data_IF_868926051075
#
_entry.id   IF_868926051075
#
_cell.length_a   1.000
_cell.length_b   1.000
_cell.length_c   1.000
_cell.angle_alpha   90.00
_cell.angle_beta   90.00
_cell.angle_gamma   90.00
#
_symmetry.space_group_name_H-M   'P 1'
#
loop_
_entity.id
_entity.type
_entity.pdbx_description
1 polymer ?
#
# COMPACT_ATOMS: atom_id res chain seq x y z
N UNK A 1 35.43 -60.11 -3.20
CA UNK A 1 35.69 -58.36 -2.39
C UNK A 1 34.08 -57.78 -2.61
N UNK A 2 33.60 -57.84 -1.34
CA UNK A 2 32.56 -56.82 -1.04
C UNK A 2 32.45 -55.82 -0.47
N UNK A 3 32.75 -54.41 -0.76
CA UNK A 3 33.10 -53.37 -0.38
C UNK A 3 31.41 -52.65 0.24
N UNK A 4 31.35 -52.63 1.35
CA UNK A 4 30.85 -52.20 2.78
C UNK A 4 30.61 -50.91 2.33
N UNK A 5 28.92 -49.78 1.72
CA UNK A 5 29.15 -48.71 2.23
C UNK A 5 28.74 -48.08 3.33
N UNK A 6 29.16 -47.52 4.26
CA UNK A 6 29.18 -46.77 5.21
C UNK A 6 28.03 -45.95 5.38
N UNK A 7 26.71 -46.12 6.24
CA UNK A 7 26.11 -44.97 6.46
C UNK A 7 26.15 -44.11 6.99
N UNK A 8 26.71 -42.83 6.56
CA UNK A 8 26.36 -41.77 7.58
C UNK A 8 25.55 -40.98 7.86
N UNK A 9 24.85 -41.40 8.63
CA UNK A 9 23.47 -40.47 9.35
C UNK A 9 24.01 -39.01 9.75
N UNK A 10 23.72 -37.95 9.11
CA UNK A 10 24.10 -36.82 9.57
C UNK A 10 22.33 -35.91 9.63
N UNK A 11 22.09 -35.49 10.98
CA UNK A 11 21.31 -35.18 11.67
C UNK A 11 20.68 -33.93 10.85
N UNK A 12 20.07 -33.76 10.02
CA UNK A 12 19.39 -32.49 9.45
C UNK A 12 18.59 -31.66 10.59
N UNK A 13 18.72 -31.09 11.33
CA UNK A 13 18.36 -30.53 12.28
C UNK A 13 18.59 -28.96 12.24
N UNK A 14 17.32 -28.08 12.00
CA UNK A 14 16.85 -26.71 12.39
C UNK A 14 17.07 -26.21 10.99
N UNK A 15 16.14 -26.34 10.47
CA UNK A 15 15.80 -25.08 9.76
C UNK A 15 15.17 -24.05 10.38
N UNK A 16 14.81 -23.04 10.05
CA UNK A 16 13.57 -22.15 10.39
C UNK A 16 13.73 -21.64 11.65
N UNK A 17 14.41 -20.18 11.90
CA UNK A 17 14.42 -19.23 12.52
C UNK A 17 14.89 -18.13 12.69
N UNK A 18 14.48 -16.75 12.81
CA UNK A 18 15.23 -15.54 13.01
C UNK A 18 15.36 -14.56 11.59
N UNK A 19 14.19 -13.90 11.17
CA UNK A 19 14.22 -12.96 9.79
C UNK A 19 13.47 -11.94 9.53
N UNK A 20 13.05 -11.69 10.75
CA UNK A 20 11.01 -11.31 11.07
C UNK A 20 11.51 -9.90 12.05
N UNK A 21 12.39 -9.15 12.53
CA UNK A 21 12.54 -7.28 13.08
C UNK A 21 13.17 -6.47 12.43
N UNK A 22 13.92 -6.55 11.44
CA UNK A 22 14.05 -5.52 10.31
C UNK A 22 13.83 -5.10 9.91
N UNK A 23 11.78 -4.80 9.56
CA UNK A 23 11.20 -4.60 8.42
C UNK A 23 10.51 -2.71 9.03
N UNK A 24 10.63 -2.89 10.33
CA UNK A 24 9.77 -1.53 10.99
C UNK A 24 10.90 -0.52 10.15
N UNK A 25 12.07 -0.31 10.68
CA UNK A 25 12.89 0.96 10.14
C UNK A 25 13.30 0.58 8.45
N UNK A 26 13.62 -0.29 7.93
CA UNK A 26 13.80 -0.23 6.83
C UNK A 26 12.56 0.39 5.74
N UNK A 27 11.16 -0.40 5.89
CA UNK A 27 10.05 -0.12 5.84
C UNK A 27 9.94 1.86 5.95
N UNK A 28 10.04 1.97 6.93
CA UNK A 28 10.56 3.93 7.31
C UNK A 28 11.56 4.77 6.41
N UNK A 29 12.59 3.83 6.43
CA UNK A 29 13.17 5.12 5.77
C UNK A 29 13.10 4.51 4.14
N UNK A 30 12.60 3.31 3.67
CA UNK A 30 12.20 3.77 1.81
C UNK A 30 10.78 4.13 1.50
N UNK A 31 10.20 4.70 2.91
CA UNK A 31 8.25 5.35 2.35
C UNK A 31 8.96 6.68 2.48
N UNK A 32 10.42 7.33 3.34
CA UNK A 32 10.77 8.73 3.49
C UNK A 32 11.62 9.15 2.16
N UNK A 33 12.49 7.89 1.99
CA UNK A 33 13.00 8.30 0.33
C UNK A 33 12.32 8.43 -0.61
N UNK A 34 11.36 7.67 -0.67
CA UNK A 34 10.49 7.28 -2.23
C UNK A 34 9.12 8.53 -2.02
N UNK A 35 8.64 8.71 -0.96
CA UNK A 35 7.76 9.54 -1.04
C UNK A 35 7.99 11.12 0.01
N UNK A 36 8.67 11.15 0.56
CA UNK A 36 8.64 12.75 1.11
C UNK A 36 8.88 14.08 0.21
N UNK A 37 9.32 13.45 -0.94
CA UNK A 37 8.85 14.84 -2.33
C UNK A 37 7.22 14.92 -3.05
N UNK A 38 6.38 13.74 -2.66
CA UNK A 38 4.90 14.12 -3.09
C UNK A 38 4.29 14.64 -1.97
N UNK A 39 3.58 15.53 -2.91
CA UNK A 39 2.43 15.79 -1.90
C UNK A 39 1.28 15.11 -1.95
N UNK A 40 0.52 14.75 -0.85
CA UNK A 40 -0.76 13.24 -0.55
C UNK A 40 -1.62 14.59 -1.35
N UNK A 41 -2.44 12.89 -2.17
CA UNK A 41 -3.72 13.80 -2.41
C UNK A 41 -4.50 12.94 -1.73
N UNK A 42 -6.14 13.41 -1.50
CA UNK A 42 -7.15 12.59 -1.06
C UNK A 42 -7.86 11.98 -1.36
N UNK A 43 -7.89 10.93 -1.09
CA UNK A 43 -9.37 9.76 -2.00
C UNK A 43 -10.32 9.62 -0.80
N UNK A 44 -11.62 9.24 -1.30
CA UNK A 44 -12.53 8.92 -0.77
C UNK A 44 -13.41 7.84 -0.91
N UNK A 45 -13.42 6.99 0.18
CA UNK A 45 -14.45 5.41 -0.15
C UNK A 45 -15.29 5.50 0.43
N UNK A 46 -16.07 4.10 0.20
CA UNK A 46 -17.01 3.38 0.83
C UNK A 46 -17.71 5.08 2.04
N UNK A 47 -17.89 4.91 3.13
CA UNK A 47 -18.55 5.67 3.88
C UNK A 47 -17.73 7.43 4.68
N UNK A 48 -17.52 7.97 3.22
CA UNK A 48 -16.83 9.21 3.46
C UNK A 48 -15.25 8.68 4.12
N UNK A 49 -14.65 7.61 4.02
CA UNK A 49 -13.48 7.54 4.73
C UNK A 49 -12.43 7.86 3.97
N UNK A 50 -11.36 8.99 4.52
CA UNK A 50 -10.32 9.34 3.78
C UNK A 50 -9.31 9.00 3.55
N UNK A 51 -8.64 8.57 2.63
CA UNK A 51 -7.26 8.06 2.37
C UNK A 51 -6.33 8.94 1.70
N UNK A 52 -5.02 9.14 2.24
CA UNK A 52 -3.92 9.93 1.41
C UNK A 52 -3.25 8.94 0.76
N UNK A 53 -2.80 9.75 -0.71
CA UNK A 53 -2.45 8.66 -1.50
C UNK A 53 -1.09 9.94 -1.63
N UNK A 54 -0.26 9.09 -1.47
CA UNK A 54 1.52 9.45 -2.09
C UNK A 54 2.05 8.91 -3.48
N UNK A 55 1.46 9.71 -4.51
CA UNK A 55 1.85 8.96 -5.91
C UNK A 55 3.75 8.79 -6.46
N UNK A 56 3.71 8.38 -6.62
CA UNK A 56 5.31 8.00 -7.57
C UNK A 56 5.04 7.56 -8.76
N UNK A 57 4.93 8.19 -9.84
CA UNK A 57 4.94 7.99 -11.17
C UNK A 57 5.95 7.47 -11.79
N UNK A 58 6.74 8.26 -11.32
CA UNK A 58 8.02 7.68 -12.32
C UNK A 58 8.50 6.42 -11.65
N UNK A 59 7.79 5.58 -10.21
CA UNK A 59 8.22 4.09 -10.13
C UNK A 59 6.99 3.81 -10.20
N UNK A 60 5.94 4.04 -11.24
CA UNK A 60 4.90 3.20 -10.78
C UNK A 60 4.35 2.51 -9.33
N UNK A 61 4.31 3.38 -8.61
CA UNK A 61 3.97 3.41 -7.04
C UNK A 61 2.73 4.21 -6.81
N UNK A 62 2.06 3.90 -6.00
CA UNK A 62 0.94 4.66 -5.11
C UNK A 62 1.27 4.07 -3.72
N UNK A 63 1.80 4.73 -2.61
CA UNK A 63 1.56 4.67 -1.13
C UNK A 63 -0.20 5.16 -0.39
N UNK A 64 -0.55 4.22 0.02
CA UNK A 64 -2.04 4.48 0.45
C UNK A 64 -1.35 4.72 2.07
N UNK A 65 -2.13 6.09 2.90
CA UNK A 65 -1.93 5.88 4.19
C UNK A 65 -3.25 6.23 4.51
N UNK A 66 -4.17 5.63 5.46
CA UNK A 66 -5.19 5.90 6.84
C UNK A 66 -4.67 6.55 7.85
N UNK A 67 -5.40 7.60 7.87
CA UNK A 67 -5.20 8.24 9.16
C UNK A 67 -5.99 7.56 10.12
N UNK A 68 -5.50 6.64 11.49
CA UNK A 68 -6.42 6.14 12.04
C UNK A 68 -6.81 7.21 12.97
N UNK A 69 -6.59 8.55 13.09
CA UNK A 69 -7.27 9.30 13.83
C UNK A 69 -8.86 9.86 13.24
N UNK A 70 -8.29 10.08 12.01
CA UNK A 70 -9.92 10.09 11.03
C UNK A 70 -10.81 8.81 10.80
N UNK A 71 -10.38 7.48 10.58
CA UNK A 71 -10.94 6.68 10.52
C UNK A 71 -11.74 6.60 11.79
N UNK A 72 -11.88 7.30 12.76
CA UNK A 72 -13.19 7.58 13.59
C UNK A 72 -13.97 8.11 13.47
N UNK A 73 -14.29 8.77 12.44
CA UNK A 73 -14.90 9.70 11.61
C UNK A 73 -15.96 9.73 10.36
N UNK A 74 -15.47 8.08 10.06
CA UNK A 74 -16.27 7.34 8.57
C UNK A 74 -16.56 6.60 9.16
N UNK A 75 -18.00 6.08 8.88
CA UNK A 75 -19.04 5.34 9.36
C UNK A 75 -18.94 4.73 10.88
N UNK A 76 -17.96 5.44 11.36
CA UNK A 76 -17.94 5.15 13.24
C UNK A 76 -18.65 6.53 14.01
N UNK A 77 -19.10 7.38 13.26
CA UNK A 77 -19.31 8.19 13.75
C UNK A 77 -20.65 8.14 14.73
N UNK A 78 -20.64 7.26 15.42
CA UNK A 78 -22.05 6.96 16.57
C UNK A 78 -21.63 5.20 16.92
N UNK A 79 -20.76 4.29 16.49
CA UNK A 79 -20.50 3.43 16.74
C UNK A 79 -19.00 2.37 16.17
N UNK A 80 -18.34 2.16 16.73
CA UNK A 80 -17.14 1.41 16.21
C UNK A 80 -17.83 -0.09 16.00
N UNK A 81 -17.88 0.07 14.41
CA UNK A 81 -18.08 -0.90 13.36
C UNK A 81 -20.05 -0.74 12.47
N UNK A 82 -20.30 -0.26 13.04
CA UNK A 82 -21.72 0.28 12.30
C UNK A 82 -21.68 0.70 11.31
N UNK A 83 -21.97 0.30 9.83
CA UNK A 83 -21.90 0.99 8.89
C UNK A 83 -20.55 0.60 8.16
N UNK A 84 -20.15 -0.53 8.36
CA UNK A 84 -18.80 -1.37 7.43
C UNK A 84 -19.32 -2.41 7.37
N UNK A 85 -19.56 -3.14 5.92
CA UNK A 85 -19.64 -4.66 5.92
C UNK A 85 -18.82 -5.35 5.94
N UNK A 86 -19.19 -6.62 7.11
CA UNK A 86 -18.28 -7.25 7.67
C UNK A 86 -17.38 -8.22 7.09
N UNK A 87 -17.31 -8.26 5.84
CA UNK A 87 -16.62 -8.95 4.75
C UNK A 87 -15.67 -7.97 4.09
N UNK A 88 -15.62 -6.49 4.25
CA UNK A 88 -14.70 -6.00 3.66
C UNK A 88 -13.25 -5.69 4.60
N UNK A 89 -12.32 -6.46 4.25
CA UNK A 89 -11.24 -6.29 4.68
C UNK A 89 -10.39 -5.08 4.41
N UNK A 90 -9.49 -4.49 5.22
CA UNK A 90 -8.35 -3.47 5.71
C UNK A 90 -7.76 -3.53 4.00
N UNK A 91 -7.06 -4.62 4.06
CA UNK A 91 -6.42 -4.62 2.25
C UNK A 91 -7.26 -4.49 1.39
N UNK A 92 -8.58 -5.09 1.08
CA UNK A 92 -9.54 -4.55 0.23
C UNK A 92 -9.95 -3.08 0.29
N UNK A 93 -10.40 -2.32 1.51
CA UNK A 93 -10.34 -0.73 1.45
C UNK A 93 -9.38 -0.03 0.66
N UNK A 94 -7.84 -0.19 1.07
CA UNK A 94 -6.52 -0.18 0.65
C UNK A 94 -6.52 0.05 -0.67
N UNK A 95 -6.64 -1.28 -1.36
CA UNK A 95 -6.97 -1.69 -2.95
C UNK A 95 -8.01 -0.69 -3.70
N UNK A 96 -9.10 -0.72 -3.04
CA UNK A 96 -10.18 0.30 -3.58
C UNK A 96 -9.93 1.79 -3.32
N UNK A 97 -8.81 2.48 -2.55
CA UNK A 97 -8.28 3.51 -2.53
C UNK A 97 -7.43 3.47 -3.22
N UNK A 98 -6.66 2.80 -3.57
CA UNK A 98 -6.01 2.81 -4.63
C UNK A 98 -6.25 2.83 -6.26
N UNK A 99 -7.54 1.97 -6.41
CA UNK A 99 -7.38 1.78 -7.49
C UNK A 99 -8.62 3.18 -8.12
N UNK A 100 -9.46 3.45 -6.86
CA UNK A 100 -10.20 4.99 -7.01
C UNK A 100 -9.13 6.37 -7.84
N UNK A 101 -8.61 6.34 -6.82
CA UNK A 101 -7.68 7.28 -7.39
C UNK A 101 -6.76 7.19 -8.45
N UNK A 102 -6.32 6.00 -9.06
CA UNK A 102 -6.16 5.84 -10.29
C UNK A 102 -6.87 5.93 -11.03
N UNK A 103 -8.20 5.82 -11.27
CA UNK A 103 -9.58 6.19 -11.85
C UNK A 103 -10.15 7.49 -12.01
N UNK A 104 -9.71 7.81 -11.01
CA UNK A 104 -10.02 9.51 -11.06
C UNK A 104 -8.56 10.19 -11.70
N UNK A 105 -7.90 9.78 -11.61
CA UNK A 105 -6.44 10.65 -12.31
C UNK A 105 -6.05 10.11 -13.36
N UNK A 106 -7.20 9.83 -14.57
CA UNK A 106 -7.18 9.90 -15.58
C UNK A 106 -6.24 8.30 -16.18
N UNK A 107 -6.34 7.34 -15.18
CA UNK A 107 -5.53 5.89 -15.19
C UNK A 107 -6.23 4.92 -15.23
N UNK A 108 -7.57 4.91 -15.55
CA UNK A 108 -8.44 3.88 -15.56
C UNK A 108 -8.00 2.19 -16.44
N UNK A 109 -6.90 2.59 -17.17
CA UNK A 109 -6.29 1.47 -18.24
C UNK A 109 -4.88 1.14 -17.23
N UNK A 110 -5.04 1.65 -16.58
CA UNK A 110 -3.71 1.34 -15.07
C UNK A 110 -4.21 0.01 -14.09
N UNK A 111 -3.24 -0.98 -13.94
CA UNK A 111 -3.49 -2.60 -13.71
C UNK A 111 -2.62 -2.27 -11.80
N UNK A 112 -2.90 -2.36 -11.01
CA UNK A 112 -2.44 -2.95 -9.71
C UNK A 112 -2.28 -4.28 -9.96
N UNK A 113 -0.37 -4.32 -9.80
CA UNK A 113 0.38 -5.73 -10.20
C UNK A 113 0.75 -6.34 -8.71
N UNK A 114 1.04 -5.78 -7.86
CA UNK A 114 1.81 -6.00 -6.08
C UNK A 114 1.06 -5.42 -5.31
N UNK A 115 1.56 -5.56 -4.06
CA UNK A 115 0.99 -5.04 -3.22
C UNK A 115 1.86 -5.48 -1.91
N UNK A 116 2.30 -4.28 -1.09
CA UNK A 116 3.42 -4.57 0.11
C UNK A 116 2.56 -3.79 0.83
N UNK A 117 2.31 -4.32 2.23
CA UNK A 117 1.89 -4.06 3.43
C UNK A 117 3.20 -3.42 4.44
N UNK A 118 3.51 -2.26 4.54
CA UNK A 118 4.46 -1.30 5.44
C UNK A 118 3.47 -2.03 6.82
N UNK A 119 2.15 -1.40 7.29
CA UNK A 119 1.46 -1.47 8.56
C UNK A 119 0.37 -1.79 8.20
N UNK A 120 -0.17 -1.56 9.10
CA UNK A 120 -2.19 -1.48 8.87
C UNK A 120 -2.42 0.01 8.46
N UNK A 121 -1.64 0.75 9.12
CA UNK A 121 -1.46 2.22 8.56
C UNK A 121 -1.27 2.43 6.96
N UNK A 122 -0.36 1.55 6.42
CA UNK A 122 -0.06 2.31 5.25
C UNK A 122 0.67 0.16 4.38
N UNK A 123 -0.10 0.84 2.94
CA UNK A 123 0.27 -0.10 1.91
C UNK A 123 0.66 0.16 0.77
N UNK A 124 1.42 -0.17 -0.10
CA UNK A 124 2.18 0.10 -1.49
C UNK A 124 1.71 -0.70 -2.17
N UNK A 125 1.27 0.02 -3.14
CA UNK A 125 0.68 -0.83 -4.45
C UNK A 125 2.01 -0.38 -5.82
N UNK A 126 1.64 -1.56 -6.70
CA UNK A 126 2.51 -0.84 -7.72
C UNK A 126 1.34 -1.70 -9.05
N UNK A 127 1.75 -0.47 -9.78
CA UNK A 127 1.01 -0.45 -11.21
C UNK A 127 1.73 -0.71 -12.48
N UNK A 128 1.04 -0.56 -13.62
CA UNK A 128 1.51 -0.70 -15.00
C UNK A 128 0.07 -0.21 -15.36
N UNK A 129 0.72 0.62 -16.77
CA UNK A 129 -0.72 1.37 -17.57
C UNK A 129 -0.12 1.36 -18.83
N UNK A 130 -0.42 1.24 -20.04
CA UNK A 130 -0.14 0.78 -21.27
C UNK A 130 0.34 2.03 -21.80
N UNK A 131 0.07 2.97 -21.19
CA UNK A 131 1.04 4.50 -21.33
C UNK A 131 2.17 4.63 -20.84
N UNK A 132 3.52 4.86 -21.70
CA UNK A 132 4.87 5.17 -20.96
C UNK A 132 4.71 5.78 -19.91
N UNK A 133 6.12 5.90 -18.78
CA UNK A 133 5.98 6.67 -18.17
C UNK A 133 6.28 8.32 -18.08
N UNK A 134 5.31 8.99 -17.76
CA UNK A 134 4.98 10.18 -17.97
C UNK A 134 6.54 11.57 -18.06
N UNK A 135 7.09 12.34 -18.37
CA UNK A 135 8.98 12.91 -18.19
C UNK A 135 8.16 13.74 -17.18
N UNK A 136 9.77 13.70 -16.50
CA UNK A 136 9.85 14.86 -15.15
C UNK A 136 9.05 16.16 -15.84
N UNK A 137 8.39 17.17 -14.70
CA UNK A 137 7.49 17.82 -14.82
C UNK A 137 6.66 18.03 -15.87
N UNK A 138 5.51 17.02 -16.25
CA UNK A 138 4.32 16.79 -16.91
C UNK A 138 3.56 17.21 -15.85
N UNK A 139 3.12 18.15 -16.04
CA UNK A 139 1.29 18.70 -15.44
C UNK A 139 0.75 17.45 -15.86
N UNK A 140 0.15 16.65 -14.18
CA UNK A 140 -0.60 15.72 -14.27
C UNK A 140 -1.89 16.12 -13.60
N UNK A 141 -2.90 15.59 -13.96
CA UNK A 141 -3.90 15.50 -13.11
C UNK A 141 -4.22 15.35 -11.96
N UNK A 142 -4.79 15.93 -11.14
CA UNK A 142 -4.77 15.85 -9.68
C UNK A 142 -6.06 16.00 -9.19
N UNK A 143 -6.82 15.67 -8.03
CA UNK A 143 -7.76 15.35 -7.34
C UNK A 143 -7.99 16.53 -7.17
N UNK A 144 -9.50 17.13 -7.55
CA UNK A 144 -9.55 19.02 -6.95
C UNK A 144 -9.86 18.26 -5.21
N UNK A 145 -8.76 19.09 -4.63
CA UNK A 145 -7.78 19.41 -3.84
C UNK A 145 -8.88 19.71 -2.67
N UNK A 146 -9.39 18.96 -1.70
CA UNK A 146 -10.75 19.57 -0.43
C UNK A 146 -9.74 20.88 0.05
N UNK A 147 -10.22 21.98 -0.15
CA UNK A 147 -9.56 23.18 -0.03
C UNK A 147 -9.42 22.83 1.52
N UNK A 148 -7.93 22.41 2.30
CA UNK A 148 -7.96 22.49 4.04
C UNK A 148 -8.16 24.15 4.34
N UNK A 149 -9.58 23.83 4.52
CA UNK A 149 -10.31 24.99 5.48
C UNK A 149 -9.32 25.01 6.53
N UNK A 150 -8.17 26.30 6.64
CA UNK A 150 -7.24 26.45 7.76
C UNK A 150 -8.08 27.39 8.28
#
# INVERSE_FOLDING_TARGET
MATTIRWFALPLALGLGLGLTASGCTGFAYISKTYVAQVPQVVTIGCNEPYEIYDNRQKRRVLVVSNALREVTGCDVGRLGEGRPPAETRATRFRTAARTYLDETVREDCTITGETVFSDLQSEFVYTCDAPVEPRGTKVPRLPGRRLHR
#
